data_IF_577464995703
#
_entry.id   IF_577464995703
#
_cell.length_a   1.000
_cell.length_b   1.000
_cell.length_c   1.000
_cell.angle_alpha   90.00
_cell.angle_beta   90.00
_cell.angle_gamma   90.00
#
_symmetry.space_group_name_H-M   'P 1'
#
loop_
_entity.id
_entity.type
_entity.pdbx_description
1 polymer ?
#
# COMPACT_ATOMS: atom_id res chain seq x y z
N UNK A 1 -55.49 18.49 13.94
CA UNK A 1 -54.00 18.15 14.84
C UNK A 1 -52.97 17.65 14.11
N UNK A 2 -51.54 18.67 13.94
CA UNK A 2 -50.89 18.45 12.71
C UNK A 2 -49.77 16.64 12.39
N UNK A 3 -49.71 16.48 11.63
CA UNK A 3 -48.77 15.27 10.93
C UNK A 3 -47.27 15.62 12.00
N UNK A 4 -46.07 14.37 12.41
CA UNK A 4 -45.28 14.58 12.71
C UNK A 4 -44.58 13.56 11.38
N UNK A 5 -43.88 13.85 10.62
CA UNK A 5 -43.12 13.16 10.09
C UNK A 5 -41.36 13.29 11.25
N UNK A 6 -40.81 12.32 11.55
CA UNK A 6 -39.60 12.36 11.83
C UNK A 6 -38.56 11.22 10.99
N UNK A 7 -38.29 11.29 9.33
CA UNK A 7 -36.98 10.37 9.25
C UNK A 7 -35.53 10.39 9.94
N UNK A 8 -35.76 9.21 9.91
CA UNK A 8 -33.86 9.04 11.05
C UNK A 8 -33.62 8.11 10.45
N UNK A 9 -32.60 8.22 9.49
CA UNK A 9 -31.78 6.89 8.51
C UNK A 9 -30.88 5.86 9.64
N UNK A 10 -31.24 4.52 9.43
CA UNK A 10 -31.15 3.52 10.03
C UNK A 10 -29.45 3.65 8.94
N UNK A 11 -28.40 4.62 8.76
CA UNK A 11 -26.98 4.06 8.26
C UNK A 11 -26.32 3.77 9.58
N UNK A 12 -26.46 2.12 9.14
CA UNK A 12 -25.33 1.69 10.00
C UNK A 12 -24.08 1.91 8.95
N UNK A 13 -23.36 2.62 9.88
CA UNK A 13 -22.19 2.78 9.23
C UNK A 13 -20.97 2.00 9.83
N UNK A 14 -20.48 1.04 8.88
CA UNK A 14 -19.69 -0.09 9.16
C UNK A 14 -18.21 0.75 9.82
N UNK A 15 -18.05 0.51 10.58
CA UNK A 15 -16.77 1.15 10.82
C UNK A 15 -15.47 1.09 10.24
N UNK A 16 -15.13 2.15 9.38
CA UNK A 16 -13.75 2.16 8.82
C UNK A 16 -12.83 1.51 9.77
N UNK A 17 -12.70 -0.03 9.63
CA UNK A 17 -11.68 -0.45 10.29
C UNK A 17 -9.96 0.34 9.49
N UNK A 18 -9.63 0.87 10.57
CA UNK A 18 -8.25 1.38 9.86
C UNK A 18 -7.42 0.08 9.74
N UNK A 19 -6.92 -0.50 8.29
CA UNK A 19 -6.15 -1.44 8.70
C UNK A 19 -4.79 -0.80 8.53
N UNK A 20 -4.28 -1.14 9.84
CA UNK A 20 -2.82 -0.54 9.69
C UNK A 20 -1.86 -1.80 8.98
N UNK A 21 -1.30 -1.42 8.02
CA UNK A 21 -0.33 -2.58 7.41
C UNK A 21 1.01 -2.15 7.81
N UNK A 22 1.49 -3.39 8.16
CA UNK A 22 2.91 -3.36 8.81
C UNK A 22 3.75 -3.13 7.80
N UNK A 23 4.96 -2.81 8.13
CA UNK A 23 5.98 -2.77 7.37
C UNK A 23 6.45 -4.18 6.63
N UNK A 24 6.43 -5.08 7.11
CA UNK A 24 6.67 -6.40 6.89
C UNK A 24 5.91 -6.87 5.95
N UNK A 25 4.60 -6.82 5.59
CA UNK A 25 3.20 -6.65 4.81
C UNK A 25 3.70 -5.98 3.93
N UNK A 26 4.58 -4.62 3.70
CA UNK A 26 4.62 -3.72 2.11
C UNK A 26 5.79 -4.42 1.77
N UNK A 27 6.48 -5.16 2.50
CA UNK A 27 8.16 -5.28 1.64
C UNK A 27 8.10 -6.66 1.56
N UNK A 28 6.99 -7.48 2.04
CA UNK A 28 6.25 -8.87 1.35
C UNK A 28 5.54 -8.28 -0.34
N UNK A 29 4.39 -7.51 -0.30
CA UNK A 29 4.40 -6.98 -1.73
C UNK A 29 5.64 -6.62 -2.57
N UNK A 30 6.59 -6.02 -1.99
CA UNK A 30 7.88 -5.59 -2.68
C UNK A 30 8.58 -7.04 -3.09
N UNK A 31 8.85 -8.06 -2.73
CA UNK A 31 9.24 -9.28 -2.55
C UNK A 31 8.14 -9.94 -4.07
N UNK A 32 7.05 -9.77 -3.85
CA UNK A 32 6.28 -10.41 -4.75
C UNK A 32 6.58 -10.06 -5.89
N UNK A 33 5.98 -8.42 -6.12
CA UNK A 33 6.39 -7.63 -7.48
C UNK A 33 7.31 -7.55 -7.68
N UNK A 34 8.85 -7.81 -7.10
CA UNK A 34 10.20 -7.73 -7.90
C UNK A 34 10.55 -9.16 -8.18
N UNK A 35 10.03 -10.33 -7.88
CA UNK A 35 10.05 -11.54 -8.51
C UNK A 35 9.36 -11.64 -9.70
N UNK A 36 8.30 -11.35 -9.41
CA UNK A 36 6.67 -11.50 -10.76
C UNK A 36 6.72 -10.87 -11.39
N UNK A 37 7.30 -9.19 -11.42
CA UNK A 37 7.25 -8.29 -12.66
C UNK A 37 8.45 -8.19 -13.32
N UNK A 38 9.54 -8.15 -12.36
CA UNK A 38 10.59 -7.12 -12.83
C UNK A 38 11.84 -8.76 -12.82
N UNK A 39 11.40 -9.76 -12.53
CA UNK A 39 12.31 -10.85 -12.70
C UNK A 39 13.60 -11.24 -11.45
N UNK A 40 13.51 -10.43 -10.41
CA UNK A 40 14.74 -10.07 -9.72
C UNK A 40 14.66 -11.19 -8.14
N UNK A 41 15.29 -11.59 -7.84
CA UNK A 41 15.55 -12.53 -6.41
C UNK A 41 14.93 -12.11 -5.41
N UNK A 42 14.61 -11.04 -5.12
CA UNK A 42 13.33 -10.60 -4.13
C UNK A 42 13.43 -8.92 -3.73
N UNK A 43 12.82 -8.43 -2.55
CA UNK A 43 12.73 -7.23 -2.03
C UNK A 43 14.19 -6.57 -2.28
N UNK A 44 15.25 -6.77 -1.61
CA UNK A 44 16.65 -6.22 -1.20
C UNK A 44 17.16 -6.04 -2.99
N UNK A 45 17.38 -6.64 -3.74
CA UNK A 45 17.50 -6.97 -4.86
C UNK A 45 16.54 -5.51 -5.28
N UNK A 46 15.35 -5.40 -5.05
CA UNK A 46 14.86 -4.19 -5.81
C UNK A 46 15.67 -3.21 -5.32
N UNK A 47 15.20 -3.03 -3.74
CA UNK A 47 15.83 -1.56 -3.06
C UNK A 47 17.23 -1.33 -3.33
N UNK A 48 18.14 -2.14 -3.40
CA UNK A 48 19.07 -1.89 -4.03
C UNK A 48 19.81 -1.29 -5.08
N UNK A 49 19.26 -1.23 -6.11
CA UNK A 49 18.84 -1.28 -7.84
C UNK A 49 18.16 0.09 -7.68
N UNK A 50 16.70 0.47 -6.86
CA UNK A 50 15.65 1.17 -6.73
C UNK A 50 16.52 2.87 -6.19
N UNK A 51 17.52 2.42 -4.54
CA UNK A 51 17.87 3.47 -4.42
C UNK A 51 19.36 3.63 -5.45
N UNK A 52 20.51 3.31 -6.03
CA UNK A 52 21.23 3.41 -7.04
C UNK A 52 20.73 3.98 -8.04
N UNK A 53 19.61 4.03 -8.52
CA UNK A 53 18.84 4.69 -9.35
C UNK A 53 19.18 4.07 -10.64
N UNK A 54 19.53 2.50 -10.86
CA UNK A 54 19.58 2.10 -12.10
C UNK A 54 18.66 1.02 -12.44
N UNK A 55 17.51 0.95 -11.76
CA UNK A 55 16.16 0.98 -12.68
C UNK A 55 15.56 1.59 -13.66
N UNK A 56 14.93 1.21 -14.68
CA UNK A 56 14.32 1.95 -15.41
C UNK A 56 12.53 2.72 -14.89
N UNK A 57 12.87 3.54 -15.64
CA UNK A 57 11.56 4.18 -15.28
C UNK A 57 10.45 3.42 -15.92
N UNK A 58 9.34 2.80 -15.15
CA UNK A 58 8.15 1.91 -15.26
C UNK A 58 7.33 2.17 -14.81
N UNK A 59 5.84 1.68 -15.16
CA UNK A 59 4.83 2.01 -13.60
C UNK A 59 5.19 0.82 -12.64
N UNK A 60 6.05 -0.44 -12.95
CA UNK A 60 6.09 -1.40 -12.28
C UNK A 60 7.46 -0.94 -10.83
N UNK A 61 8.02 -0.32 -11.33
CA UNK A 61 9.39 0.02 -10.48
C UNK A 61 8.94 1.51 -9.91
N UNK A 62 7.47 2.40 -10.36
CA UNK A 62 7.17 3.38 -9.29
C UNK A 62 5.99 3.13 -8.48
N UNK A 63 5.58 2.02 -9.07
CA UNK A 63 4.60 1.43 -7.67
C UNK A 63 5.16 0.58 -6.63
N UNK A 64 6.36 -0.32 -6.68
CA UNK A 64 7.03 -0.87 -5.64
C UNK A 64 8.09 -0.05 -5.40
N UNK A 65 8.44 0.93 -5.73
CA UNK A 65 9.39 1.78 -4.88
C UNK A 65 8.13 3.34 -4.15
N UNK A 66 7.02 2.88 -4.17
CA UNK A 66 6.02 3.84 -3.20
C UNK A 66 5.88 2.75 -1.76
N UNK A 67 5.69 1.72 -2.43
CA UNK A 67 5.89 0.23 -1.04
C UNK A 67 6.94 0.77 -0.51
N UNK A 68 8.12 0.25 -0.81
CA UNK A 68 9.50 0.38 -0.41
C UNK A 68 9.48 1.73 0.55
N UNK A 69 9.17 2.88 0.03
CA UNK A 69 9.25 3.93 0.77
C UNK A 69 8.25 3.71 1.96
N UNK A 70 7.63 3.75 1.82
CA UNK A 70 6.33 3.89 2.86
C UNK A 70 6.50 2.61 3.64
N UNK A 71 7.33 1.81 3.54
CA UNK A 71 7.78 0.11 4.45
C UNK A 71 9.25 0.91 5.51
N UNK A 72 9.93 1.32 4.39
CA UNK A 72 11.57 2.13 5.40
C UNK A 72 10.76 3.38 5.81
N UNK A 73 10.11 4.32 5.65
CA UNK A 73 9.23 5.40 6.40
C UNK A 73 9.55 5.04 8.16
N UNK A 74 10.19 5.49 8.81
CA UNK A 74 9.82 5.51 10.93
C UNK A 74 8.61 6.28 11.04
N UNK A 75 7.19 5.98 11.21
CA UNK A 75 6.36 6.08 12.20
C UNK A 75 5.16 6.03 11.52
N UNK A 76 4.78 5.52 10.81
CA UNK A 76 3.12 4.90 11.10
C UNK A 76 2.92 4.36 12.49
#
# INVERSE_FOLDING_TARGET
>A
MAETLHNGSRNGGIPAEIIEVSSDELLAEVDRGARNRLGMSGWQEFAERYHDGLLPDTLAVNELGILLESAEEPGF
#
